data_IF_366170003893
#
_entry.id   IF_366170003893
#
_cell.length_a   1.000
_cell.length_b   1.000
_cell.length_c   1.000
_cell.angle_alpha   90.00
_cell.angle_beta   90.00
_cell.angle_gamma   90.00
#
_symmetry.space_group_name_H-M   'P 1'
#
loop_
_entity.id
_entity.type
_entity.pdbx_description
1 polymer ?
#
# COMPACT_ATOMS: atom_id res chain seq x y z
N UNK A 1 12.01 -13.50 6.28
CA UNK A 1 10.80 -12.38 6.78
C UNK A 1 9.76 -12.77 7.11
N UNK A 2 10.10 -12.03 8.94
CA UNK A 2 9.02 -12.37 9.72
C UNK A 2 8.02 -11.42 9.98
N UNK A 3 6.73 -11.00 9.48
CA UNK A 3 5.65 -10.11 9.66
C UNK A 3 4.87 -10.24 11.06
N UNK A 4 5.19 -9.42 11.99
CA UNK A 4 4.33 -9.17 13.05
C UNK A 4 3.35 -8.55 13.09
N UNK A 5 1.84 -9.20 13.84
CA UNK A 5 1.03 -8.45 13.72
C UNK A 5 0.75 -7.61 15.09
N UNK A 6 0.45 -6.44 14.93
CA UNK A 6 -0.80 -6.11 15.85
C UNK A 6 -1.27 -4.54 16.14
N UNK A 7 -1.82 -3.88 15.88
CA UNK A 7 -3.25 -3.02 16.23
C UNK A 7 -4.55 -3.02 16.08
N UNK A 8 -5.47 -3.21 16.46
CA UNK A 8 -6.86 -3.23 16.44
C UNK A 8 -7.67 -2.44 17.24
N UNK A 9 -8.07 -1.48 16.76
CA UNK A 9 -9.60 -1.15 17.07
C UNK A 9 -9.79 0.00 15.91
N UNK A 10 -10.83 -0.58 15.31
CA UNK A 10 -12.14 -0.40 14.37
C UNK A 10 -11.72 -0.40 12.58
N UNK A 11 -10.57 0.83 12.20
CA UNK A 11 -10.30 1.15 11.11
C UNK A 11 -9.43 0.92 10.22
N UNK A 12 -8.09 0.06 10.84
CA UNK A 12 -6.85 -0.29 10.09
C UNK A 12 -6.13 -1.15 10.39
N UNK A 13 -4.98 -1.80 9.64
CA UNK A 13 -4.01 -3.24 10.09
C UNK A 13 -3.03 -2.26 9.39
N UNK A 14 -1.52 -2.46 10.37
CA UNK A 14 -0.43 -2.33 10.09
C UNK A 14 0.42 -3.50 9.62
N UNK A 15 1.84 -3.83 8.86
CA UNK A 15 2.31 -4.56 8.72
C UNK A 15 3.56 -4.37 8.69
N UNK A 16 4.78 -4.85 9.45
CA UNK A 16 6.22 -4.38 9.21
C UNK A 16 6.92 -5.08 8.70
N UNK A 17 8.03 -5.13 7.95
CA UNK A 17 9.11 -5.59 7.44
C UNK A 17 9.94 -5.65 8.58
N UNK A 18 10.92 -6.91 8.85
CA UNK A 18 12.05 -6.84 9.77
C UNK A 18 12.97 -7.92 8.91
N UNK A 19 14.37 -7.55 9.16
CA UNK A 19 15.26 -7.71 8.63
C UNK A 19 16.61 -8.25 10.25
N UNK A 20 16.95 -9.33 10.50
CA UNK A 20 17.77 -9.08 11.67
C UNK A 20 17.29 -8.56 13.17
N UNK A 21 16.03 -8.89 13.19
CA UNK A 21 15.21 -8.47 14.13
C UNK A 21 14.59 -6.78 14.17
N UNK A 22 15.44 -6.14 13.66
CA UNK A 22 15.20 -4.42 13.28
C UNK A 22 13.92 -4.40 11.80
N UNK A 23 13.33 -3.62 12.48
CA UNK A 23 12.16 -3.39 11.87
C UNK A 23 12.75 -2.28 10.36
N UNK A 24 12.53 -2.33 9.34
CA UNK A 24 13.09 -1.82 8.01
C UNK A 24 11.75 -0.64 7.10
N UNK A 25 10.78 -0.99 7.47
CA UNK A 25 9.52 -0.62 6.82
C UNK A 25 8.43 -0.99 7.17
N UNK A 26 7.20 -0.61 6.82
CA UNK A 26 5.76 -0.80 7.29
C UNK A 26 4.95 -0.62 5.87
N UNK A 27 3.63 -0.97 6.23
CA UNK A 27 2.70 -0.93 5.47
C UNK A 27 1.35 -0.57 6.51
N UNK A 28 0.78 0.65 6.12
CA UNK A 28 -0.81 1.00 7.38
C UNK A 28 -1.90 0.32 5.88
N UNK A 29 -2.76 -0.17 6.58
CA UNK A 29 -3.87 -0.59 5.71
C UNK A 29 -5.51 0.36 6.27
N UNK A 30 -6.01 0.82 5.54
CA UNK A 30 -7.61 1.15 5.95
C UNK A 30 -8.53 0.36 5.53
N UNK A 31 -9.64 -0.08 6.03
CA UNK A 31 -10.80 -0.42 5.62
C UNK A 31 -11.86 1.06 4.71
N UNK A 32 -11.75 -0.11 3.57
CA UNK A 32 -13.49 0.90 2.94
C UNK A 32 -14.51 0.18 2.65
N UNK A 33 -15.58 0.53 2.35
CA UNK A 33 -17.07 -0.45 2.19
C UNK A 33 -16.49 -1.40 1.66
N UNK A 34 -16.03 -1.59 0.37
CA UNK A 34 -15.90 -2.40 -1.04
C UNK A 34 -14.33 -2.53 -1.33
N UNK A 35 -13.58 -1.61 -0.53
CA UNK A 35 -12.11 -1.55 -0.72
C UNK A 35 -10.51 -1.75 0.57
N UNK A 36 -9.49 -2.20 0.45
CA UNK A 36 -9.30 -2.11 1.06
C UNK A 36 -8.22 -1.14 0.90
N UNK A 37 -7.48 -0.03 1.37
CA UNK A 37 -6.90 0.51 1.04
C UNK A 37 -5.46 0.87 1.67
N UNK A 38 -4.12 1.12 0.91
CA UNK A 38 -3.16 1.73 1.31
C UNK A 38 -2.67 2.83 1.96
N UNK A 39 -3.07 3.37 3.11
CA UNK A 39 -2.58 4.60 3.80
C UNK A 39 -1.44 5.01 3.77
N UNK A 40 -0.81 3.66 4.02
CA UNK A 40 0.92 4.35 3.99
C UNK A 40 1.98 3.25 3.56
N UNK A 41 3.03 3.76 3.24
CA UNK A 41 3.95 2.32 2.78
C UNK A 41 5.80 3.26 2.88
N UNK A 42 6.50 2.72 3.96
CA UNK A 42 7.82 3.33 3.87
C UNK A 42 8.83 2.29 3.81
N UNK A 43 9.73 2.23 3.48
CA UNK A 43 10.89 1.48 3.59
C UNK A 43 12.14 2.32 3.89
N UNK A 44 12.92 1.66 4.94
CA UNK A 44 14.12 2.92 5.38
C UNK A 44 15.32 2.86 4.34
N UNK A 45 15.74 3.67 3.86
CA UNK A 45 16.07 4.25 3.04
C UNK A 45 17.55 3.07 2.40
N UNK A 46 18.43 2.89 3.24
CA UNK A 46 19.47 1.54 2.81
C UNK A 46 18.29 0.62 3.01
N UNK A 47 17.24 0.00 2.52
CA UNK A 47 16.40 -1.46 2.37
C UNK A 47 15.65 -1.17 1.22
N UNK A 48 15.79 -0.43 0.90
CA UNK A 48 15.14 0.45 -0.98
C UNK A 48 15.68 -0.23 -1.70
N UNK A 49 15.00 -0.79 -3.41
CA UNK A 49 14.96 -1.42 -4.03
C UNK A 49 15.86 -3.08 -3.91
N UNK A 50 15.46 -3.09 -2.56
CA UNK A 50 16.06 -4.64 -2.48
C UNK A 50 14.73 -5.17 -1.89
N UNK A 51 13.62 -5.23 -2.68
CA UNK A 51 12.15 -6.13 -3.02
C UNK A 51 11.36 -5.81 -1.34
N UNK A 52 12.11 -4.80 -0.45
CA UNK A 52 11.08 -4.84 0.71
C UNK A 52 9.70 -4.37 0.68
N UNK A 53 9.71 -3.40 -0.50
CA UNK A 53 7.91 -2.27 -0.56
C UNK A 53 7.34 -3.47 -1.28
N UNK A 54 7.74 -4.25 -1.87
CA UNK A 54 6.96 -5.20 -3.03
C UNK A 54 6.60 -5.91 -1.92
N UNK A 55 7.04 -6.70 -1.33
CA UNK A 55 7.28 -7.77 -0.37
C UNK A 55 5.42 -7.02 0.80
N UNK A 56 6.07 -6.08 1.18
CA UNK A 56 4.52 -5.17 2.06
C UNK A 56 3.58 -5.35 1.10
N UNK A 57 3.81 -4.59 0.16
CA UNK A 57 2.34 -4.90 -1.00
C UNK A 57 1.81 -6.47 -1.14
N UNK A 58 2.71 -7.38 -1.49
CA UNK A 58 2.21 -8.51 -1.31
C UNK A 58 1.44 -8.77 -0.17
N UNK A 59 1.67 -8.80 1.22
CA UNK A 59 0.85 -9.12 2.13
C UNK A 59 0.17 -8.23 2.57
N UNK A 60 -0.05 -7.15 1.63
CA UNK A 60 -1.53 -6.56 1.86
C UNK A 60 -2.68 -7.19 0.78
N UNK A 61 -1.85 -7.63 -0.13
CA UNK A 61 -2.73 -8.40 -0.79
C UNK A 61 -3.56 -9.77 -0.33
N UNK A 62 -2.42 -10.39 0.24
CA UNK A 62 -2.90 -11.30 1.03
C UNK A 62 -4.01 -11.28 2.10
N UNK A 63 -3.68 -10.34 2.30
CA UNK A 63 -4.72 -9.74 3.78
C UNK A 63 -6.01 -9.54 3.07
N UNK A 64 -5.99 -8.34 2.11
CA UNK A 64 -7.17 -8.18 1.29
C UNK A 64 -8.00 -9.48 1.34
N UNK A 65 -7.47 -10.44 0.73
CA UNK A 65 -8.11 -11.68 0.25
C UNK A 65 -8.40 -12.20 1.01
N UNK A 66 -7.75 -12.16 2.01
CA UNK A 66 -8.31 -13.17 3.44
C UNK A 66 -9.50 -12.46 4.06
N UNK A 67 -9.76 -11.18 4.10
CA UNK A 67 -10.63 -10.19 4.45
C UNK A 67 -12.55 -10.45 3.31
N UNK A 68 -11.95 -11.15 2.06
CA UNK A 68 -12.76 -11.30 1.04
C UNK A 68 -13.08 -9.76 0.72
N UNK A 69 -12.21 -9.37 0.54
CA UNK A 69 -11.91 -7.97 -0.22
C UNK A 69 -11.47 -8.59 -1.48
N UNK A 70 -11.69 -7.57 -2.89
CA UNK A 70 -11.28 -8.18 -4.01
C UNK A 70 -10.58 -6.63 -4.74
N UNK A 71 -10.72 -5.72 -4.08
CA UNK A 71 -9.98 -4.16 -4.56
C UNK A 71 -9.21 -3.78 -3.82
N UNK A 72 -7.69 -3.89 -4.04
CA UNK A 72 -6.62 -2.96 -2.97
C UNK A 72 -6.83 -1.19 -3.74
N UNK A 73 -6.28 -0.84 -3.44
CA UNK A 73 -6.61 1.09 -3.99
C UNK A 73 -4.74 1.47 -3.16
N UNK A 74 -4.84 2.67 -3.62
CA UNK A 74 -4.06 3.59 -3.16
C UNK A 74 -4.02 5.11 -4.05
N UNK A 75 -3.22 5.77 -3.33
CA UNK A 75 -3.05 7.01 -3.75
C UNK A 75 -1.49 7.55 -4.14
N UNK A 76 -1.31 9.14 -4.53
CA UNK A 76 0.06 9.32 -4.44
C UNK A 76 0.00 10.80 -5.46
N UNK A 77 1.02 11.78 -4.81
CA UNK A 77 0.56 12.84 -5.03
C UNK A 77 1.40 12.65 -6.73
N UNK A 78 1.12 13.87 -7.99
CA UNK A 78 1.18 13.61 -8.90
C UNK A 78 2.63 14.02 -9.38
N UNK A 79 3.37 14.75 -8.32
CA UNK A 79 4.54 15.20 -8.41
C UNK A 79 5.85 14.32 -7.74
N UNK A 80 4.94 13.11 -7.07
CA UNK A 80 5.66 11.93 -6.42
C UNK A 80 5.86 10.46 -7.74
N UNK A 81 7.27 11.32 -8.31
CA UNK A 81 6.87 10.06 -9.59
C UNK A 81 7.55 8.67 -9.18
N UNK A 82 8.50 8.53 -7.90
CA UNK A 82 9.05 7.64 -7.02
C UNK A 82 7.81 6.34 -7.11
N UNK A 83 6.89 7.44 -6.25
CA UNK A 83 5.49 6.31 -6.03
C UNK A 83 5.37 5.83 -7.26
N UNK A 84 4.47 6.48 -8.08
CA UNK A 84 4.02 6.59 -9.42
C UNK A 84 4.60 5.23 -9.55
N UNK A 85 5.42 5.43 -9.94
CA UNK A 85 6.57 3.87 -10.55
C UNK A 85 6.77 2.84 -9.74
N UNK A 86 7.12 2.84 -8.34
CA UNK A 86 6.63 1.70 -7.35
C UNK A 86 5.55 0.96 -7.45
N UNK A 87 4.41 2.14 -7.71
CA UNK A 87 3.08 1.63 -7.47
C UNK A 87 3.03 0.78 -8.77
N UNK A 88 2.89 1.21 -9.89
CA UNK A 88 2.87 0.46 -11.45
C UNK A 88 4.06 -0.85 -10.91
N UNK A 89 4.71 -0.51 -10.83
CA UNK A 89 6.09 -1.88 -10.82
C UNK A 89 5.65 -2.91 -9.77
N UNK A 90 4.46 -2.79 -8.78
CA UNK A 90 3.61 -3.86 -7.69
C UNK A 90 2.26 -4.16 -8.82
N UNK A 91 2.20 -3.39 -9.70
CA UNK A 91 1.12 -4.19 -10.35
C UNK A 91 -0.41 -3.74 -10.33
N UNK A 92 0.03 -2.14 -9.84
CA UNK A 92 -0.78 -0.98 -9.61
C UNK A 92 -1.35 -0.61 -10.97
N UNK A 93 -2.68 -0.53 -11.14
CA UNK A 93 -3.42 0.52 -12.37
C UNK A 93 -4.06 1.75 -12.18
N UNK A 94 -3.70 2.82 -12.61
CA UNK A 94 -4.18 4.10 -12.81
C UNK A 94 -6.13 4.48 -12.96
N UNK A 95 -6.26 4.54 -12.02
CA UNK A 95 -7.98 4.65 -12.43
C UNK A 95 -8.65 6.05 -12.00
N UNK A 96 -7.97 6.95 -11.94
CA UNK A 96 -8.01 9.12 -11.96
C UNK A 96 -7.37 9.50 -11.05
N UNK A 97 -7.72 10.89 -10.93
CA UNK A 97 -7.56 11.83 -10.51
C UNK A 97 -8.13 12.79 -9.06
N UNK A 98 -7.75 12.79 -8.38
CA UNK A 98 -8.68 13.65 -6.93
C UNK A 98 -7.72 15.21 -6.71
N UNK A 99 -8.33 16.69 -7.22
CA UNK A 99 -8.02 17.52 -6.73
C UNK A 99 -8.39 18.27 -5.49
N UNK A 100 -7.20 18.69 -4.48
CA UNK A 100 -7.45 19.53 -3.15
C UNK A 100 -7.53 18.49 -2.09
N UNK A 101 -7.37 17.01 -2.47
CA UNK A 101 -7.37 16.12 -1.32
C UNK A 101 -6.67 16.40 -0.27
N UNK A 102 -5.48 16.63 -0.58
CA UNK A 102 -4.47 16.78 0.57
C UNK A 102 -4.28 17.98 0.86
N UNK A 103 -4.12 19.02 0.04
CA UNK A 103 -3.77 20.45 0.42
C UNK A 103 -4.79 21.29 -1.04
N UNK A 104 -5.22 22.69 -0.84
CA UNK A 104 -5.40 23.45 -2.45
C UNK A 104 -4.60 23.49 -2.93
N UNK A 105 -4.67 23.12 -3.92
CA UNK A 105 -4.20 22.93 -5.45
C UNK A 105 -3.34 21.78 -6.09
N UNK A 106 -3.46 20.47 -4.89
CA UNK A 106 -2.83 19.42 -4.72
C UNK A 106 -3.69 18.31 -5.88
N UNK A 107 -3.03 17.81 -6.41
CA UNK A 107 -3.48 16.45 -7.45
C UNK A 107 -2.76 15.05 -7.26
N UNK A 108 -3.87 14.51 -6.49
CA UNK A 108 -3.42 12.83 -6.00
C UNK A 108 -3.37 11.77 -7.34
N UNK A 109 -2.91 11.48 -7.68
CA UNK A 109 -3.20 9.93 -8.92
C UNK A 109 -3.83 8.37 -7.95
N UNK A 110 -4.81 8.18 -7.99
CA UNK A 110 -5.28 7.25 -7.66
C UNK A 110 -4.95 5.96 -8.64
N UNK A 111 -5.38 5.09 -7.77
CA UNK A 111 -4.60 3.58 -8.46
C UNK A 111 -5.56 2.38 -7.78
N UNK A 112 -5.79 1.32 -8.30
CA UNK A 112 -6.36 -0.02 -7.67
C UNK A 112 -5.62 -1.33 -8.41
N UNK A 113 -6.17 -2.73 -7.49
CA UNK A 113 -5.69 -3.78 -8.31
C UNK A 113 -7.00 -4.53 -7.93
N UNK A 114 -7.24 -5.40 -8.82
CA UNK A 114 -8.23 -6.36 -8.99
C UNK A 114 -7.65 -7.61 -8.51
N UNK A 115 -7.97 -8.01 -7.61
CA UNK A 115 -7.90 -9.04 -6.74
C UNK A 115 -8.84 -10.05 -7.00
N UNK A 116 -9.77 -10.16 -7.50
CA UNK A 116 -11.03 -11.53 -7.93
C UNK A 116 -10.12 -12.14 -8.79
N UNK A 117 -8.89 -11.67 -9.85
CA UNK A 117 -8.60 -11.94 -10.96
C UNK A 117 -7.56 -12.93 -10.34
N UNK A 118 -6.85 -14.30 -10.97
CA UNK A 118 -5.59 -15.18 -10.49
C UNK A 118 -4.82 -14.41 -11.37
N UNK A 119 -3.78 -14.32 -10.65
CA UNK A 119 -2.69 -13.90 -11.01
C UNK A 119 -1.54 -15.29 -11.12
#
# INVERSE_FOLDING_TARGET
MNIKKNTTLGLGKAFVATTRGRIVGYISLGRRIFALMIDSIIVGRSYQRKGVGRKLVEKAKEYAKSQGIHVLRTDTGTFMDYAIKFYLACGFEPCGYVEHDFSLGSKQLHFYIDLSKKS
#
